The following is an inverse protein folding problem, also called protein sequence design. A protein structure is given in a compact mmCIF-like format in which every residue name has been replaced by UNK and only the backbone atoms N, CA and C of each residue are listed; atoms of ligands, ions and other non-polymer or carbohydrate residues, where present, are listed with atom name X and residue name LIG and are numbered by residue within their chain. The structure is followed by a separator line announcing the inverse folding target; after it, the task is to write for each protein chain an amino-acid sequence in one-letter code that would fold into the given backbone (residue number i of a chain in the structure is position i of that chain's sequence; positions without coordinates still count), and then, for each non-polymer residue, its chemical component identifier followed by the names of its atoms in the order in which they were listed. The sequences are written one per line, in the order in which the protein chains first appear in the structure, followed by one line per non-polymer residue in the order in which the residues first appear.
data_IF_886445040302
#
_entry.id   IF_886445040302
#
_cell.length_a   1.000
_cell.length_b   1.000
_cell.length_c   1.000
_cell.angle_alpha   90.00
_cell.angle_beta   90.00
_cell.angle_gamma   90.00
#
_symmetry.space_group_name_H-M   'P 1'
#
loop_
_entity.id
_entity.type
_entity.pdbx_description
1 polymer ?
#
# COMPACT_ATOMS: atom_id res chain seq x y z
N UNK A 1 1.45 -25.74 -3.49
CA UNK A 1 1.00 -24.44 -4.69
C UNK A 1 1.19 -23.53 -3.70
N UNK A 2 0.99 -22.05 -4.30
CA UNK A 2 1.78 -20.70 -4.05
C UNK A 2 1.89 -20.63 -2.72
N UNK A 3 0.09 -21.32 -2.15
CA UNK A 3 -0.09 -21.32 -0.72
C UNK A 3 0.19 -21.89 0.06
N UNK A 4 0.89 -22.37 0.23
CA UNK A 4 2.26 -23.20 1.44
C UNK A 4 2.99 -22.08 1.62
N UNK A 5 3.71 -21.23 0.84
CA UNK A 5 4.18 -19.12 1.23
C UNK A 5 3.37 -18.87 1.99
N UNK A 6 2.26 -18.63 1.78
CA UNK A 6 1.85 -17.81 2.82
C UNK A 6 1.41 -18.57 4.75
N UNK A 7 0.91 -19.91 4.35
CA UNK A 7 0.95 -20.82 5.41
C UNK A 7 1.86 -21.08 6.18
N UNK A 8 3.03 -21.10 5.84
CA UNK A 8 4.30 -21.60 6.60
C UNK A 8 4.51 -20.59 7.70
N UNK A 9 4.41 -19.07 7.14
CA UNK A 9 4.84 -18.29 8.28
C UNK A 9 4.02 -18.51 9.35
N UNK A 10 2.89 -18.36 9.10
CA UNK A 10 1.89 -18.72 10.14
C UNK A 10 1.80 -19.89 11.16
N UNK A 11 2.36 -20.76 10.71
CA UNK A 11 2.05 -22.03 11.00
C UNK A 11 3.64 -22.24 12.12
N UNK A 12 4.56 -21.81 11.46
CA UNK A 12 5.64 -22.02 11.40
C UNK A 12 6.67 -21.23 12.43
N UNK A 13 6.55 -19.80 12.13
CA UNK A 13 7.04 -18.90 12.08
C UNK A 13 6.44 -17.66 13.26
N UNK A 14 5.13 -18.01 13.87
CA UNK A 14 4.13 -17.57 14.72
C UNK A 14 4.13 -15.46 13.90
N UNK A 15 3.96 -16.03 12.78
CA UNK A 15 3.45 -14.98 12.52
C UNK A 15 1.57 -14.81 12.04
N UNK A 16 1.05 -13.06 12.15
CA UNK A 16 -0.20 -13.32 12.36
C UNK A 16 -1.00 -13.01 10.68
N UNK A 17 0.37 -12.28 9.74
CA UNK A 17 -0.46 -12.72 8.45
C UNK A 17 0.73 -12.84 7.69
N UNK A 18 0.53 -13.68 6.31
CA UNK A 18 1.78 -13.50 5.33
C UNK A 18 0.99 -12.55 4.18
N UNK A 19 2.05 -12.37 3.22
CA UNK A 19 1.11 -11.96 1.77
C UNK A 19 2.30 -11.78 1.05
N UNK A 20 1.77 -12.62 0.17
CA UNK A 20 2.49 -13.01 -1.45
C UNK A 20 2.81 -11.59 -1.86
N UNK A 21 3.97 -11.16 -2.36
CA UNK A 21 4.67 -10.18 -2.97
C UNK A 21 5.38 -10.14 -4.14
N UNK A 22 5.24 -9.42 -5.15
CA UNK A 22 5.85 -9.31 -6.39
C UNK A 22 7.37 -8.52 -6.13
N UNK A 23 7.71 -7.85 -5.57
CA UNK A 23 8.79 -7.26 -5.00
C UNK A 23 9.83 -7.81 -3.71
N UNK A 24 9.66 -9.29 -3.72
CA UNK A 24 10.69 -9.78 -2.79
C UNK A 24 11.86 -10.19 -3.92
N UNK A 25 12.95 -10.55 -3.64
CA UNK A 25 14.42 -11.06 -4.50
C UNK A 25 14.18 -12.31 -5.12
N UNK A 26 13.07 -13.29 -4.04
CA UNK A 26 12.62 -14.48 -4.77
C UNK A 26 11.55 -14.34 -5.58
N UNK A 27 10.50 -13.36 -5.61
CA UNK A 27 9.61 -13.28 -6.73
C UNK A 27 10.20 -13.53 -7.76
N UNK A 28 9.31 -14.65 -8.40
CA UNK A 28 9.24 -14.81 -10.42
C UNK A 28 8.25 -14.04 -10.62
N UNK A 29 8.62 -12.72 -11.45
CA UNK A 29 7.46 -11.61 -12.35
C UNK A 29 7.38 -12.15 -13.61
N UNK A 30 6.72 -12.60 -14.24
CA UNK A 30 6.42 -12.10 -15.68
C UNK A 30 5.63 -10.73 -16.16
N UNK A 31 6.23 -9.97 -16.34
CA UNK A 31 5.40 -8.75 -16.69
C UNK A 31 5.41 -8.45 -18.27
N UNK A 32 4.60 -8.32 -18.91
CA UNK A 32 4.15 -7.73 -20.34
C UNK A 32 3.93 -6.03 -19.52
N UNK A 33 4.94 -5.11 -20.05
CA UNK A 33 4.43 -3.74 -19.57
C UNK A 33 5.59 -3.09 -18.70
N UNK A 34 5.75 -1.28 -19.20
CA UNK A 34 6.60 -0.53 -18.84
C UNK A 34 6.28 -0.50 -16.95
N UNK A 35 7.92 0.05 -16.27
CA UNK A 35 7.78 0.45 -14.98
C UNK A 35 6.86 1.70 -14.73
N UNK A 36 5.63 2.07 -14.25
CA UNK A 36 4.72 2.73 -14.06
C UNK A 36 5.18 4.18 -12.60
N UNK A 37 5.70 5.18 -13.30
CA UNK A 37 5.70 6.17 -11.99
C UNK A 37 4.53 6.11 -11.33
N UNK A 38 3.16 6.25 -11.72
CA UNK A 38 2.03 6.34 -11.14
C UNK A 38 1.61 5.09 -9.63
N UNK A 39 2.38 3.95 -10.19
CA UNK A 39 2.45 3.13 -9.04
C UNK A 39 3.58 3.60 -8.10
N UNK A 40 4.47 4.32 -8.38
CA UNK A 40 5.49 5.23 -7.26
C UNK A 40 4.92 5.89 -6.56
N UNK A 41 4.63 7.13 -7.01
CA UNK A 41 3.57 8.27 -6.16
C UNK A 41 2.46 7.58 -5.58
N UNK A 42 1.62 6.58 -5.86
CA UNK A 42 1.32 5.65 -4.95
C UNK A 42 1.34 5.05 -3.51
N UNK A 43 3.29 4.32 -3.96
CA UNK A 43 3.38 4.07 -2.64
C UNK A 43 3.91 5.56 -1.66
N UNK A 44 4.37 5.86 -2.53
CA UNK A 44 5.27 7.44 -1.53
C UNK A 44 4.01 7.77 -1.15
N UNK A 45 2.92 8.29 -1.38
CA UNK A 45 1.77 8.45 -0.49
C UNK A 45 1.31 8.00 0.34
N UNK A 46 0.95 6.92 0.46
CA UNK A 46 0.87 5.92 1.23
C UNK A 46 1.33 5.61 2.60
N UNK A 47 2.63 5.73 2.03
CA UNK A 47 3.84 5.24 3.34
C UNK A 47 3.70 6.36 4.33
N UNK A 48 3.71 7.79 3.66
CA UNK A 48 3.70 9.07 4.67
C UNK A 48 2.13 8.92 5.50
N UNK A 49 0.85 8.15 5.00
CA UNK A 49 -0.06 7.83 5.83
C UNK A 49 -0.19 6.99 7.31
N UNK A 50 0.52 5.69 6.59
CA UNK A 50 0.53 5.19 7.66
C UNK A 50 2.03 4.17 7.84
N UNK A 51 2.61 4.73 9.06
CA UNK A 51 3.92 4.15 9.05
C UNK A 51 4.00 2.62 8.95
N UNK A 52 3.32 2.25 10.19
CA UNK A 52 3.32 0.79 10.82
C UNK A 52 3.44 -0.05 9.46
N UNK A 53 3.03 0.33 8.04
CA UNK A 53 3.49 -1.07 7.05
C UNK A 53 4.16 -0.72 6.27
N UNK A 54 5.44 0.49 6.93
CA UNK A 54 6.56 1.00 6.34
C UNK A 54 7.84 -0.20 5.15
N UNK A 55 7.70 -1.34 5.94
CA UNK A 55 8.18 -2.51 5.80
C UNK A 55 8.03 -2.91 4.62
N UNK A 56 6.50 -3.21 4.15
CA UNK A 56 5.43 -3.67 3.06
C UNK A 56 5.78 -2.65 2.02
N UNK A 57 5.64 -2.60 0.65
CA UNK A 57 6.08 -2.18 -0.90
C UNK A 57 4.80 -2.93 -1.39
N UNK A 58 4.26 -3.83 -1.77
CA UNK A 58 3.42 -4.63 -2.58
C UNK A 58 1.70 -5.01 -1.46
N UNK A 59 1.34 -3.96 -1.08
CA UNK A 59 0.69 -3.88 -0.25
C UNK A 59 -0.98 -4.45 -1.17
N UNK A 60 -0.89 -4.10 -2.48
CA UNK A 60 -2.17 -3.93 -3.48
C UNK A 60 -1.68 -5.96 -4.23
N UNK A 61 -1.13 -6.59 -3.79
CA UNK A 61 -1.37 -8.23 -3.93
C UNK A 61 -2.29 -8.88 -3.14
N UNK A 62 -3.45 -9.04 -3.74
CA UNK A 62 -4.57 -9.95 -3.26
C UNK A 62 -4.55 -11.34 -2.57
N UNK A 63 -2.96 -11.53 -2.94
CA UNK A 63 -2.76 -13.01 -2.15
C UNK A 63 -1.71 -13.06 -1.14
N UNK A 64 -3.15 -12.84 0.62
CA UNK A 64 -3.05 -12.85 1.66
C UNK A 64 -3.47 -14.07 2.76
N UNK A 65 -3.12 -14.28 3.88
CA UNK A 65 -3.45 -14.84 4.39
C UNK A 65 -3.15 -14.47 6.15
N UNK A 66 -4.39 -14.77 6.73
CA UNK A 66 -4.27 -14.41 8.35
C UNK A 66 -4.54 -15.52 8.83
N UNK A 67 -3.96 -15.44 10.53
CA UNK A 67 -4.30 -16.32 11.83
C UNK A 67 -5.74 -16.19 12.04
N UNK A 68 -6.48 -17.46 11.81
CA UNK A 68 -8.22 -17.62 12.29
C UNK A 68 -8.12 -17.28 13.23
N UNK A 69 -7.28 -17.27 14.28
CA UNK A 69 -7.10 -16.42 16.08
C UNK A 69 -7.49 -15.31 15.75
N UNK A 70 -6.81 -13.93 14.92
CA UNK A 70 -7.06 -12.80 15.24
C UNK A 70 -7.99 -12.36 14.07
N UNK A 71 -8.30 -13.13 12.98
CA UNK A 71 -9.50 -12.68 12.10
C UNK A 71 -10.66 -11.75 12.67
N UNK A 72 -11.04 -12.41 13.67
CA UNK A 72 -12.15 -11.72 14.22
C UNK A 72 -12.18 -10.54 15.00
N UNK A 73 -11.26 -10.46 15.09
CA UNK A 73 -10.29 -8.91 15.69
C UNK A 73 -9.96 -7.86 14.58
N UNK A 74 -9.21 -8.69 13.84
CA UNK A 74 -8.98 -7.55 12.61
C UNK A 74 -10.32 -7.26 11.31
N UNK A 75 -11.00 -8.64 11.46
CA UNK A 75 -12.25 -7.25 11.01
C UNK A 75 -13.81 -6.86 11.17
N UNK A 76 -13.49 -7.05 13.07
CA UNK A 76 -14.25 -5.84 13.52
C UNK A 76 -15.04 -4.43 13.22
N UNK A 77 -15.94 -4.32 13.12
CA UNK A 77 -15.63 -2.63 13.01
C UNK A 77 -14.84 -1.91 11.79
N UNK A 78 -14.82 -2.54 10.27
CA UNK A 78 -14.36 -2.22 9.37
C UNK A 78 -14.56 -0.75 8.86
N UNK A 79 -13.69 -0.03 8.58
CA UNK A 79 -13.91 1.45 8.63
C UNK A 79 -13.69 1.40 6.65
N UNK A 80 -13.31 0.57 6.45
CA UNK A 80 -12.75 0.30 4.61
C UNK A 80 -13.88 -1.16 4.35
N UNK A 81 -14.81 -1.07 3.30
CA UNK A 81 -15.37 -1.98 2.92
C UNK A 81 -15.29 -2.72 1.41
N UNK A 82 -14.44 -1.69 0.68
CA UNK A 82 -14.14 -1.64 -0.51
C UNK A 82 -12.84 -1.82 -0.93
N UNK A 83 -12.41 -1.43 -1.70
CA UNK A 83 -10.61 -1.71 -2.81
C UNK A 83 -9.54 -1.79 -1.76
N UNK A 84 -9.89 -1.14 -0.70
CA UNK A 84 -8.49 -0.92 0.54
C UNK A 84 -8.66 -1.92 1.58
N UNK A 85 -9.84 -2.26 1.78
CA UNK A 85 -9.99 -3.07 2.92
C UNK A 85 -8.71 -4.19 3.61
N UNK A 86 -8.25 -4.45 2.51
CA UNK A 86 -6.71 -5.44 2.94
C UNK A 86 -5.67 -4.68 3.64
N UNK A 87 -5.62 -3.52 3.14
CA UNK A 87 -4.74 -2.53 3.99
C UNK A 87 -5.28 -2.61 5.61
N UNK A 88 -6.56 -2.28 5.95
CA UNK A 88 -6.88 -2.08 6.83
C UNK A 88 -6.22 -3.23 7.50
N UNK A 89 -6.63 -4.86 6.89
CA UNK A 89 -6.42 -5.26 8.15
C UNK A 89 -5.38 -5.80 8.47
N UNK A 90 -4.17 -4.90 7.32
CA UNK A 90 -2.76 -5.06 7.53
C UNK A 90 -2.26 -4.25 8.99
N UNK A 91 -2.79 -3.46 8.72
CA UNK A 91 -2.54 -2.47 9.62
C UNK A 91 -3.02 -2.53 11.08
N UNK A 92 -4.48 -3.41 11.23
CA UNK A 92 -4.74 -4.02 12.40
C UNK A 92 -3.98 -5.10 12.74
N UNK A 93 -3.60 -5.83 12.13
CA UNK A 93 -2.34 -7.00 12.16
C UNK A 93 -1.35 -6.36 12.49
N UNK A 94 -0.73 -5.81 12.04
CA UNK A 94 0.71 -4.75 12.57
C UNK A 94 0.40 -4.57 14.10
N UNK A 95 -1.29 -3.62 14.60
CA UNK A 95 -0.99 -2.89 15.82
C UNK A 95 -1.43 -3.78 16.72
N UNK A 96 -1.66 -5.56 16.40
CA UNK A 96 -2.06 -6.09 17.86
C UNK A 96 -0.02 -6.49 17.95
N UNK A 97 0.24 -7.09 16.81
CA UNK A 97 2.12 -7.20 17.23
C UNK A 97 2.67 -6.56 16.20
N UNK A 98 3.66 -5.73 15.99
CA UNK A 98 4.52 -4.93 15.20
C UNK A 98 5.92 -6.45 14.68
N UNK A 99 6.00 -6.24 13.40
CA UNK A 99 6.50 -7.27 12.72
C UNK A 99 6.17 -8.93 12.21
N UNK A 100 4.36 -8.56 12.51
CA UNK A 100 3.70 -10.25 12.90
C UNK A 100 3.48 -10.34 11.25
N UNK A 101 3.57 -9.39 10.25
CA UNK A 101 2.95 -9.42 8.97
C UNK A 101 4.55 -10.07 8.14
N UNK A 102 4.66 -10.96 7.60
CA UNK A 102 5.19 -11.93 6.63
C UNK A 102 5.27 -11.42 5.16
N UNK A 103 6.33 -10.66 4.66
CA UNK A 103 6.33 -10.59 2.98
C UNK A 103 6.95 -12.10 2.40
N UNK A 104 6.56 -12.65 1.60
CA UNK A 104 6.50 -13.77 0.60
C UNK A 104 6.89 -13.84 -0.70
N UNK A 105 7.69 -14.21 -1.36
CA UNK A 105 8.14 -13.98 -3.14
C UNK A 105 7.09 -14.87 -3.43
N UNK A 106 6.65 -14.55 -4.08
CA UNK A 106 5.76 -15.31 -5.17
C UNK A 106 6.23 -14.99 -6.80
N UNK A 107 5.56 -16.62 -7.69
CA UNK A 107 5.66 -16.51 -8.53
C UNK A 107 3.94 -15.45 -9.51
N UNK A 108 4.36 -14.91 -10.19
CA UNK A 108 3.16 -14.04 -10.74
C UNK A 108 3.79 -13.58 -12.32
N UNK A 109 2.15 -14.22 -13.25
CA UNK A 109 2.28 -13.62 -14.44
C UNK A 109 0.98 -12.47 -14.42
N UNK A 110 1.70 -11.48 -14.75
CA UNK A 110 0.76 -10.54 -15.36
C UNK A 110 0.20 -10.99 -16.43
N UNK A 111 -1.22 -10.39 -16.39
CA UNK A 111 -1.81 -10.54 -18.16
C UNK A 111 -2.67 -9.33 -18.07
N UNK A 112 -2.70 -8.45 -18.91
CA UNK A 112 -3.79 -7.41 -19.12
C UNK A 112 -4.96 -8.19 -19.36
N UNK A 113 -4.98 -9.33 -20.39
CA UNK A 113 -6.34 -10.08 -21.19
C UNK A 113 -7.23 -10.49 -19.62
N UNK A 114 -6.22 -11.29 -18.43
CA UNK A 114 -6.79 -11.43 -17.44
C UNK A 114 -7.00 -10.33 -16.16
N UNK A 115 -6.63 -9.34 -16.71
CA UNK A 115 -6.46 -8.50 -15.61
C UNK A 115 -8.53 -7.54 -15.18
N UNK A 116 -8.77 -7.90 -13.71
CA UNK A 116 -9.90 -7.22 -14.04
C UNK A 116 -9.82 -5.57 -13.32
N UNK A 117 -8.83 -5.23 -13.48
CA UNK A 117 -8.33 -3.83 -13.11
C UNK A 117 -7.83 -3.06 -14.69
N UNK A 118 -8.65 -2.60 -15.45
CA UNK A 118 -8.50 -1.37 -16.57
C UNK A 118 -8.26 -0.39 -16.13
N UNK A 119 -8.24 0.49 -15.47
CA UNK A 119 -8.36 1.97 -15.15
C UNK A 119 -7.64 2.41 -14.09
N UNK A 120 -7.13 3.52 -14.47
CA UNK A 120 -6.52 4.54 -13.40
C UNK A 120 -7.59 4.39 -11.39
N UNK A 121 -8.59 4.05 -11.39
CA UNK A 121 -9.49 3.68 -10.62
C UNK A 121 -8.71 2.09 -9.96
N UNK A 122 -8.61 2.23 -8.77
CA UNK A 122 -8.94 2.87 -7.62
C UNK A 122 -8.32 3.61 -6.77
N UNK A 123 -6.79 4.21 -7.55
CA UNK A 123 -5.70 5.14 -6.61
C UNK A 123 -6.12 6.06 -6.04
N UNK A 124 -7.19 6.97 -6.46
CA UNK A 124 -7.15 8.00 -5.41
C UNK A 124 -8.31 7.67 -4.29
N UNK A 125 -9.23 6.85 -4.75
CA UNK A 125 -10.30 6.91 -3.47
C UNK A 125 -9.54 5.62 -2.98
N UNK A 126 -8.67 4.88 -3.41
CA UNK A 126 -7.71 4.20 -2.05
C UNK A 126 -6.90 4.93 -1.43
N UNK A 127 -6.31 6.11 -1.94
CA UNK A 127 -5.95 7.32 -1.15
C UNK A 127 -6.07 7.36 0.46
N UNK A 128 -7.64 8.07 -0.48
CA UNK A 128 -8.63 8.90 0.42
C UNK A 128 -8.83 7.66 1.68
N UNK A 129 -9.26 6.38 1.39
CA UNK A 129 -9.14 5.34 2.40
C UNK A 129 -8.61 5.69 3.40
N UNK A 130 -7.10 5.30 2.74
CA UNK A 130 -6.05 4.92 3.87
C UNK A 130 -5.46 6.64 5.06
N UNK A 131 -6.12 7.54 3.90
CA UNK A 131 -6.49 9.03 5.10
C UNK A 131 -7.40 8.64 5.87
N UNK A 132 -8.50 8.32 5.65
CA UNK A 132 -9.43 7.22 6.80
C UNK A 132 -8.55 6.64 8.09
N UNK A 133 -7.94 5.99 7.40
CA UNK A 133 -7.60 4.57 8.58
C UNK A 133 -6.22 5.60 9.34
N UNK A 134 -5.87 6.46 9.15
CA UNK A 134 -4.17 7.72 9.25
C UNK A 134 -5.15 8.48 10.41
N UNK A 135 -6.14 8.83 10.11
CA UNK A 135 -7.05 9.69 11.16
C UNK A 135 -7.63 9.10 12.05
N UNK A 136 -7.95 7.93 12.31
CA UNK A 136 -8.65 6.57 12.71
C UNK A 136 -8.04 5.84 13.53
N UNK A 137 -6.62 5.41 13.04
CA UNK A 137 -5.82 4.24 13.98
C UNK A 137 -4.55 5.20 14.27
N UNK A 138 -3.74 6.29 14.37
CA UNK A 138 -2.93 7.02 14.48
C UNK A 138 -3.34 8.54 15.23
N UNK A 139 -2.69 8.99 16.44
CA UNK A 139 -2.32 10.01 16.74
C UNK A 139 -2.25 11.22 15.99
N UNK A 140 -2.46 12.48 15.94
CA UNK A 140 -2.16 13.55 15.06
C UNK A 140 -0.35 13.77 15.33
N UNK A 141 -0.06 13.96 13.74
CA UNK A 141 1.31 14.17 13.30
C UNK A 141 1.03 15.42 12.65
N UNK A 142 2.07 16.37 12.48
CA UNK A 142 1.62 17.50 11.63
C UNK A 142 1.93 16.99 9.96
N UNK A 143 3.36 16.46 10.12
CA UNK A 143 3.81 16.25 8.36
C UNK A 143 2.63 15.37 8.04
N UNK A 144 2.44 13.88 8.83
CA UNK A 144 1.32 13.19 8.03
C UNK A 144 -0.28 14.09 7.62
N UNK A 145 -0.71 15.16 8.83
CA UNK A 145 -2.01 15.42 8.52
C UNK A 145 -2.17 16.74 7.12
N UNK A 146 -0.94 17.10 7.09
CA UNK A 146 -0.55 17.67 5.65
C UNK A 146 -0.84 16.92 4.71
N UNK A 147 -0.48 15.80 4.46
CA UNK A 147 -0.13 14.68 3.18
C UNK A 147 -1.85 14.23 3.59
N UNK A 148 -2.65 14.34 4.54
CA UNK A 148 -4.14 14.15 4.43
C UNK A 148 -4.74 14.99 4.08
N UNK A 149 -4.63 16.34 4.80
CA UNK A 149 -5.69 17.48 3.77
C UNK A 149 -4.96 17.38 2.22
N UNK A 150 -3.81 17.43 2.32
CA UNK A 150 -3.84 17.54 0.41
C UNK A 150 -4.05 16.68 -0.16
N UNK A 151 -4.10 15.63 0.02
CA UNK A 151 -4.95 14.20 -0.87
C UNK A 151 -6.38 13.87 -0.53
N UNK A 152 -7.31 14.93 0.36
CA UNK A 152 -8.71 15.13 1.01
C UNK A 152 -8.82 16.12 -0.17
N UNK A 153 -8.38 16.82 -0.80
CA UNK A 153 -7.93 18.12 -1.64
C UNK A 153 -8.63 17.52 -2.70
N UNK A 154 -7.96 16.66 -3.35
CA UNK A 154 -7.52 16.32 -4.77
C UNK A 154 -9.03 15.66 -4.89
N UNK A 155 -9.47 16.18 -6.30
CA UNK A 155 -10.02 15.72 -7.81
C UNK A 155 -9.53 14.87 -8.14
N UNK A 156 -9.99 14.08 -9.36
CA UNK A 156 -9.77 13.10 -10.32
C UNK A 156 -9.38 14.31 -11.00
N UNK A 157 -9.65 14.96 -11.83
CA UNK A 157 -8.50 16.06 -12.57
C UNK A 157 -7.66 16.20 -11.85
N UNK A 158 -7.09 16.77 -10.91
CA UNK A 158 -5.96 17.31 -10.05
C UNK A 158 -5.14 16.32 -10.14
N UNK A 159 -5.76 15.00 -9.35
CA UNK A 159 -4.59 14.04 -9.38
C UNK A 159 -4.64 13.22 -10.44
N UNK A 160 -4.93 13.13 -11.80
CA UNK A 160 -4.28 13.15 -12.75
C UNK A 160 -3.28 13.90 -13.27
N UNK A 161 -3.12 15.46 -13.53
CA UNK A 161 -2.43 16.00 -13.21
C UNK A 161 -0.76 16.39 -12.73
N UNK A 162 -1.12 15.75 -11.39
CA UNK A 162 -0.04 15.17 -10.62
C UNK A 162 0.81 13.77 -11.23
N UNK A 163 -0.31 13.14 -11.69
CA UNK A 163 0.80 11.79 -12.37
C UNK A 163 2.13 12.27 -13.68
N UNK A 164 1.44 13.39 -14.25
CA UNK A 164 2.28 14.11 -15.72
C UNK A 164 3.55 14.91 -14.83
N UNK A 165 3.29 14.97 -13.80
CA UNK A 165 3.99 16.36 -13.14
C UNK A 165 4.94 15.37 -11.80
N UNK A 166 5.07 14.18 -11.70
CA UNK A 166 5.35 13.54 -10.42
C UNK A 166 7.22 14.29 -10.25
N UNK A 167 7.21 14.31 -9.01
CA UNK A 167 8.55 14.70 -8.38
C UNK A 167 9.50 13.89 -9.00
N UNK A 168 11.27 14.08 -9.51
CA UNK A 168 12.16 13.19 -9.58
C UNK A 168 12.69 12.48 -8.12
N UNK A 169 12.26 13.17 -7.07
CA UNK A 169 12.48 12.78 -5.85
C UNK A 169 11.63 11.27 -5.85
N UNK A 170 10.78 11.12 -6.51
CA UNK A 170 9.94 10.08 -6.36
C UNK A 170 10.11 9.06 -7.65
N UNK A 171 10.40 9.81 -8.67
CA UNK A 171 10.23 8.82 -10.13
C UNK A 171 11.76 8.45 -10.62
N UNK A 172 12.98 8.84 -9.55
CA UNK A 172 14.48 8.30 -9.96
C UNK A 172 14.72 7.38 -9.12
N UNK A 173 13.79 6.78 -7.94
CA UNK A 173 13.63 6.40 -6.71
C UNK A 173 13.29 4.83 -6.82
N UNK A 174 13.31 4.16 -6.06
CA UNK A 174 12.45 2.39 -6.11
C UNK A 174 11.97 2.46 -4.31
N UNK A 175 10.38 1.50 -4.42
CA UNK A 175 9.52 1.78 -3.75
C UNK A 175 10.22 1.71 -1.91
N UNK A 176 11.45 0.68 -2.14
CA UNK A 176 12.16 0.05 -0.77
C UNK A 176 12.40 1.64 0.24
N UNK A 177 12.71 2.77 -0.42
CA UNK A 177 13.49 3.28 -0.14
C UNK A 177 12.48 4.53 0.56
N UNK A 178 10.99 4.33 0.06
CA UNK A 178 10.63 5.50 0.33
C UNK A 178 9.81 5.19 2.02
N UNK A 179 10.30 4.78 2.66
CA UNK A 179 10.20 4.57 3.97
C UNK A 179 11.38 5.56 4.98
N UNK A 180 11.75 5.36 4.48
CA UNK A 180 13.32 6.72 5.21
C UNK A 180 13.67 7.62 3.98
N UNK A 181 13.27 7.37 2.36
CA UNK A 181 12.87 8.97 1.98
C UNK A 181 11.38 9.83 2.61
N UNK A 182 11.56 11.18 2.57
CA UNK A 182 10.65 11.65 3.16
C UNK A 182 10.49 13.58 2.54
N UNK A 183 11.65 13.36 1.54
CA UNK A 183 12.26 14.91 1.46
C UNK A 183 11.08 15.66 0.54
N UNK A 184 9.87 14.99 -0.78
CA UNK A 184 9.06 15.39 -1.12
C UNK A 184 7.99 15.81 0.15
N UNK A 185 7.54 17.11 -0.15
CA UNK A 185 7.02 17.56 0.97
C UNK A 185 5.24 17.68 0.31
N UNK A 186 3.81 17.53 1.51
CA UNK A 186 2.58 17.45 0.55
C UNK A 186 2.48 19.28 0.09
N UNK A 187 3.30 20.37 0.52
CA UNK A 187 3.46 21.49 0.33
C UNK A 187 4.09 21.53 -1.44
N UNK A 188 4.78 20.82 -1.73
CA UNK A 188 5.73 20.79 -3.15
C UNK A 188 4.61 19.85 -4.13
N UNK A 189 4.06 18.92 -3.43
CA UNK A 189 2.64 18.36 -4.16
C UNK A 189 1.87 19.35 -4.83
N UNK A 190 1.06 19.86 -4.03
CA UNK A 190 0.34 21.09 -4.02
C UNK A 190 0.67 22.31 -5.19
N UNK A 191 2.14 22.57 -5.01
CA UNK A 191 2.31 23.77 -5.89
C UNK A 191 2.29 23.17 -7.21
N UNK A 192 2.39 21.52 -7.64
CA UNK A 192 2.38 21.31 -9.02
C UNK A 192 1.25 21.25 -9.85
N UNK A 193 -0.13 21.53 -9.36
CA UNK A 193 -1.13 21.34 -9.14
C UNK A 193 -2.30 22.40 -9.06
N UNK A 194 -1.76 23.57 -8.39
CA UNK A 194 -2.37 24.30 -8.03
C UNK A 194 -2.14 25.59 -9.65
#
# INVERSE_FOLDING_TARGET
GQVGLLVNPILKSGKLAAIGSRRETDSVVLKTGVRNDRGKLFIYLWKRLIPNLGEIIDTQCGFKAFDGNIVRQITDNLIEKKFAFDIELLLRTQSIQPGSVEKVGIAWLDSEAASTTTDLQPYLSMLKAIVKMSTTYFESDESRDSFAAFINGLTDDKFNHLLEKIPAGITSREPFEFTSYDEVKASDLRALID
#
